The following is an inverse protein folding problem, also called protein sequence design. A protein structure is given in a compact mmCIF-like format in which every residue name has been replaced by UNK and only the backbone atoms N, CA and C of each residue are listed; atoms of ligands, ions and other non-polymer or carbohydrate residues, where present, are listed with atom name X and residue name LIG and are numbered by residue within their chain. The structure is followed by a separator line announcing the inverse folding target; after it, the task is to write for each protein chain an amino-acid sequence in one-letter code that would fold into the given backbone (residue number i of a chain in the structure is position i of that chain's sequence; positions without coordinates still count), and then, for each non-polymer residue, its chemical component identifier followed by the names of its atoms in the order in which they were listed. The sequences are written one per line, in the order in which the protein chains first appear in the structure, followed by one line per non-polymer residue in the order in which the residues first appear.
data_IF_693896482185
#
_entry.id   IF_693896482185
#
_cell.length_a   1.000
_cell.length_b   1.000
_cell.length_c   1.000
_cell.angle_alpha   90.00
_cell.angle_beta   90.00
_cell.angle_gamma   90.00
#
_symmetry.space_group_name_H-M   'P 1'
#
loop_
_entity.id
_entity.type
_entity.pdbx_description
1 polymer ?
#
# COMPACT_ATOMS: atom_id res chain seq x y z
N UNK A 1 -2.48 -13.56 -6.82
CA UNK A 1 -1.66 -12.77 -5.93
C UNK A 1 -1.10 -13.95 -5.22
N UNK A 2 0.25 -14.17 -4.86
CA UNK A 2 1.00 -15.17 -4.63
C UNK A 2 1.99 -14.94 -3.42
N UNK A 3 2.11 -15.33 -2.02
CA UNK A 3 2.99 -15.16 -0.98
C UNK A 3 4.26 -14.55 -1.48
N UNK A 4 4.68 -14.56 -2.30
CA UNK A 4 6.41 -14.21 -2.57
C UNK A 4 6.47 -13.12 -3.26
N UNK A 5 5.07 -12.25 -4.02
CA UNK A 5 4.65 -11.01 -4.36
C UNK A 5 4.31 -10.26 -2.47
N UNK A 6 3.73 -10.41 -1.98
CA UNK A 6 3.70 -10.28 -0.65
C UNK A 6 5.16 -9.85 0.14
N UNK A 7 5.91 -11.07 -0.13
CA UNK A 7 7.59 -11.24 0.87
C UNK A 7 8.04 -9.86 -0.02
N UNK A 8 8.27 -9.99 -1.26
CA UNK A 8 8.59 -8.80 -2.51
C UNK A 8 7.94 -7.48 -1.87
N UNK A 9 7.00 -7.27 -1.72
CA UNK A 9 6.28 -5.98 -1.47
C UNK A 9 6.47 -5.28 -0.16
N UNK A 10 5.86 -6.33 0.85
CA UNK A 10 6.42 -5.87 2.19
C UNK A 10 7.74 -5.40 2.71
N UNK A 11 8.62 -6.02 1.76
CA UNK A 11 10.04 -5.48 2.42
C UNK A 11 10.29 -3.86 1.87
N UNK A 12 9.60 -3.91 0.43
CA UNK A 12 9.73 -2.19 0.28
C UNK A 12 9.40 -1.60 1.10
N UNK A 13 8.33 -1.64 2.42
CA UNK A 13 7.36 -0.67 3.09
C UNK A 13 8.20 -0.21 4.13
N UNK A 14 8.21 1.11 4.39
CA UNK A 14 9.37 1.18 5.57
C UNK A 14 8.98 0.89 7.00
N UNK A 15 9.73 0.72 7.59
CA UNK A 15 9.10 0.22 9.36
C UNK A 15 8.02 0.83 10.01
N UNK A 16 8.83 2.40 10.24
CA UNK A 16 7.86 3.44 11.30
C UNK A 16 7.31 4.68 10.50
N UNK A 17 6.55 4.16 9.07
CA UNK A 17 6.21 5.39 8.80
C UNK A 17 5.00 5.55 9.04
N UNK A 18 3.87 6.83 9.20
CA UNK A 18 2.72 6.88 10.04
C UNK A 18 1.71 5.64 9.44
N UNK A 19 0.95 4.35 10.45
CA UNK A 19 -0.22 4.22 9.92
C UNK A 19 -1.15 4.77 9.74
N UNK A 20 -1.90 3.84 8.97
CA UNK A 20 -3.54 4.11 8.46
C UNK A 20 -4.20 4.53 10.01
N UNK A 21 -6.04 4.36 9.90
CA UNK A 21 -6.67 3.92 10.55
C UNK A 21 -6.63 2.99 12.36
N UNK A 22 -6.03 1.72 11.08
CA UNK A 22 -6.07 1.06 11.97
C UNK A 22 -4.66 0.59 12.87
N UNK A 23 -3.89 1.75 13.06
CA UNK A 23 -2.66 1.82 13.67
C UNK A 23 -1.33 0.70 13.23
N UNK A 24 -1.87 -0.38 12.41
CA UNK A 24 -1.05 -1.12 11.93
C UNK A 24 0.26 -1.01 11.39
N UNK A 25 1.45 -0.16 11.78
CA UNK A 25 2.92 -0.05 10.93
C UNK A 25 3.13 -1.10 10.51
N UNK A 26 4.06 -0.39 9.14
CA UNK A 26 4.82 -1.33 8.37
C UNK A 26 5.84 -2.70 8.92
N UNK A 27 6.17 -2.16 9.80
CA UNK A 27 7.43 -3.15 11.00
C UNK A 27 6.19 -4.61 11.94
N UNK A 28 5.18 -4.59 11.78
CA UNK A 28 4.94 -5.96 11.76
C UNK A 28 4.19 -6.53 10.43
N UNK A 29 3.73 -6.31 9.68
CA UNK A 29 3.66 -6.86 8.63
C UNK A 29 4.98 -7.27 7.48
N UNK A 30 6.17 -6.51 8.16
CA UNK A 30 6.98 -6.76 7.91
C UNK A 30 8.12 -8.18 8.27
N UNK A 31 7.87 -8.05 9.64
CA UNK A 31 8.36 -8.99 10.51
C UNK A 31 7.43 -10.21 10.70
N UNK A 32 6.15 -10.05 10.65
CA UNK A 32 5.48 -11.37 10.71
C UNK A 32 5.50 -12.40 9.87
N UNK A 33 6.05 -13.20 9.34
CA UNK A 33 6.71 -13.54 8.10
C UNK A 33 5.03 -15.17 8.38
N UNK A 34 5.03 -15.44 9.42
CA UNK A 34 4.32 -16.41 9.88
C UNK A 34 2.66 -15.54 8.91
N UNK A 35 2.23 -14.67 9.20
CA UNK A 35 1.02 -14.01 8.51
C UNK A 35 1.19 -14.03 7.07
N UNK A 36 1.65 -13.71 6.51
CA UNK A 36 2.50 -13.62 5.22
C UNK A 36 1.22 -14.37 3.76
N UNK A 37 1.07 -15.64 4.37
CA UNK A 37 0.52 -16.29 3.40
C UNK A 37 -1.13 -16.51 4.04
N UNK A 38 -1.36 -16.04 5.04
CA UNK A 38 -2.76 -15.87 5.55
C UNK A 38 -3.28 -14.15 4.47
N UNK A 39 -2.48 -13.09 4.35
CA UNK A 39 -2.52 -11.75 4.11
C UNK A 39 -2.76 -11.95 2.35
N UNK A 40 -1.92 -12.99 1.84
CA UNK A 40 -2.02 -13.26 0.29
C UNK A 40 -3.06 -14.09 -0.19
N UNK A 41 -4.23 -14.71 0.39
CA UNK A 41 -4.94 -15.86 0.53
C UNK A 41 -6.29 -14.34 0.69
N UNK A 42 -6.35 -13.56 1.78
CA UNK A 42 -7.04 -12.25 1.98
C UNK A 42 -7.34 -11.39 1.05
N UNK A 43 -5.84 -11.04 0.08
CA UNK A 43 -5.67 -10.05 -0.09
C UNK A 43 -5.92 -10.37 -1.74
N UNK A 44 -6.10 -11.74 -2.08
CA UNK A 44 -6.57 -12.68 -3.51
C UNK A 44 -7.95 -12.70 -3.10
N UNK A 45 -8.29 -13.11 -2.31
CA UNK A 45 -9.94 -13.04 -2.15
C UNK A 45 -10.42 -11.98 -2.26
N UNK A 46 -9.97 -10.97 -2.00
CA UNK A 46 -10.55 -9.59 -2.05
C UNK A 46 -10.35 -9.32 -3.90
N UNK A 47 -9.85 -9.85 -4.56
CA UNK A 47 -9.46 -9.90 -6.00
C UNK A 47 -10.56 -10.36 -6.56
N UNK A 48 -11.11 -11.42 -6.62
CA UNK A 48 -12.12 -12.56 -7.05
C UNK A 48 -13.14 -12.17 -6.61
N UNK A 49 -13.28 -11.46 -5.49
CA UNK A 49 -14.53 -11.08 -4.71
C UNK A 49 -15.12 -9.61 -5.38
N UNK A 50 -14.37 -8.58 -6.14
CA UNK A 50 -14.91 -7.76 -6.19
C UNK A 50 -14.67 -6.56 -5.56
N UNK A 51 -14.77 -7.57 -4.08
CA UNK A 51 -15.14 -6.78 -2.56
C UNK A 51 -13.82 -6.27 -1.33
N UNK A 52 -13.73 -4.78 -1.38
CA UNK A 52 -12.53 -4.72 -0.92
C UNK A 52 -13.15 -4.33 1.10
N UNK A 53 -12.50 -4.42 2.31
CA UNK A 53 -13.01 -4.28 3.43
C UNK A 53 -12.91 -2.84 3.33
N UNK A 54 -14.27 -2.20 4.07
CA UNK A 54 -14.76 -0.99 3.88
C UNK A 54 -13.30 -0.05 4.76
N UNK A 55 -13.01 -0.55 5.71
CA UNK A 55 -11.83 0.17 6.91
C UNK A 55 -10.60 -0.23 5.81
N UNK A 56 -10.23 -0.84 5.07
CA UNK A 56 -8.85 -0.49 4.33
C UNK A 56 -9.01 0.51 3.11
N UNK A 57 -9.94 0.84 3.23
CA UNK A 57 -9.94 1.74 1.98
C UNK A 57 -10.13 3.30 2.51
N UNK A 58 -10.44 3.17 4.00
CA UNK A 58 -10.26 4.27 5.04
C UNK A 58 -9.05 5.11 5.15
N UNK A 59 -8.57 6.16 5.19
CA UNK A 59 -7.45 6.64 5.46
C UNK A 59 -7.98 8.46 6.13
N UNK A 60 -6.83 8.54 6.83
CA UNK A 60 -6.79 9.61 7.96
C UNK A 60 -6.02 10.43 7.43
N UNK A 61 -6.40 11.83 6.75
CA UNK A 61 -6.04 12.96 6.12
C UNK A 61 -5.75 13.97 7.53
N UNK A 62 -4.24 13.67 7.56
CA UNK A 62 -3.88 15.38 7.93
C UNK A 62 -3.18 16.12 7.24
N UNK A 63 -3.02 17.59 7.73
CA UNK A 63 -2.62 18.76 7.20
C UNK A 63 -1.04 19.26 7.18
N UNK A 64 0.06 18.93 6.54
CA UNK A 64 0.98 19.08 7.28
C UNK A 64 1.65 21.06 7.08
N UNK A 65 2.03 21.44 7.38
CA UNK A 65 2.51 22.63 6.84
C UNK A 65 3.85 22.53 6.01
N UNK A 66 4.07 23.03 5.48
CA UNK A 66 5.04 22.98 4.07
C UNK A 66 5.93 24.62 4.60
N UNK A 67 5.65 25.55 5.17
CA UNK A 67 6.81 26.57 5.21
C UNK A 67 5.95 27.48 6.14
N UNK A 68 6.06 28.66 6.97
CA UNK A 68 6.19 29.51 7.93
C UNK A 68 5.11 31.06 7.33
N UNK A 69 3.85 30.27 6.92
CA UNK A 69 2.81 31.35 6.54
C UNK A 69 1.63 31.00 6.22
N UNK A 70 0.95 31.42 5.19
CA UNK A 70 -0.71 31.36 4.79
C UNK A 70 -1.06 30.13 4.83
N UNK A 71 -2.43 30.01 5.42
CA UNK A 71 -3.21 28.43 5.53
C UNK A 71 -3.16 28.23 4.26
N UNK A 72 -2.86 28.68 2.73
CA UNK A 72 -2.93 27.84 1.70
C UNK A 72 -1.62 26.74 1.64
N UNK A 73 -0.75 26.96 2.18
CA UNK A 73 0.87 26.03 2.11
C UNK A 73 0.74 24.74 2.95
N UNK A 74 -0.70 24.31 3.63
CA UNK A 74 -0.96 23.19 3.84
C UNK A 74 -0.86 21.97 3.17
N UNK A 75 -0.17 20.88 2.81
CA UNK A 75 0.42 19.81 2.09
C UNK A 75 -1.23 18.86 3.04
N UNK A 76 -2.22 18.02 2.38
CA UNK A 76 -3.10 17.35 3.01
C UNK A 76 -2.22 15.83 2.50
N UNK A 77 -2.02 15.00 3.86
CA UNK A 77 -1.09 13.83 3.46
C UNK A 77 -1.98 12.81 4.24
N UNK A 78 -2.66 11.88 3.43
CA UNK A 78 -3.37 10.83 4.09
C UNK A 78 -2.89 9.64 3.83
N UNK A 79 -2.78 9.21 5.29
CA UNK A 79 -2.09 8.19 5.94
C UNK A 79 -3.54 6.42 5.43
N UNK A 80 -2.98 6.11 4.42
CA UNK A 80 -3.72 4.72 4.59
C UNK A 80 -3.31 3.28 4.64
N UNK A 81 -4.37 1.92 5.40
CA UNK A 81 -3.94 1.14 5.88
C UNK A 81 -2.53 0.55 5.27
N UNK A 82 -2.02 -0.15 5.79
CA UNK A 82 -0.82 -0.73 5.85
C UNK A 82 -0.97 -2.14 4.45
N UNK A 83 -2.46 -2.95 4.22
CA UNK A 83 -2.87 -3.97 3.53
C UNK A 83 -3.42 -2.78 2.43
N UNK A 84 -4.08 -1.76 2.11
CA UNK A 84 -4.49 -1.04 0.86
C UNK A 84 -3.11 -1.00 -0.01
N UNK A 85 -1.96 -0.34 0.75
CA UNK A 85 -1.06 0.25 0.52
C UNK A 85 -0.03 -1.20 -0.66
N UNK A 86 -0.36 -2.22 0.35
CA UNK A 86 0.23 -3.63 -0.03
C UNK A 86 -0.46 -4.73 -1.30
N UNK A 87 -2.01 -4.33 -1.16
CA UNK A 87 -2.91 -4.64 -2.21
C UNK A 87 -2.24 -3.93 -3.75
N UNK A 88 -2.57 -2.37 -3.11
CA UNK A 88 -2.38 -1.90 -4.51
C UNK A 88 -0.84 -1.64 -5.21
N UNK A 89 0.20 -1.76 -4.07
CA UNK A 89 1.60 -1.86 -4.73
C UNK A 89 1.91 -3.62 -5.37
N UNK A 90 0.98 -4.33 -5.12
CA UNK A 90 0.97 -5.77 -5.74
C UNK A 90 0.88 -5.43 -7.22
N UNK A 91 -0.79 -4.54 -7.16
CA UNK A 91 -1.73 -4.67 -8.72
C UNK A 91 -0.54 -3.34 -9.63
N UNK A 92 0.17 -2.82 -9.22
CA UNK A 92 0.80 -1.64 -9.40
C UNK A 92 2.53 -2.18 -10.16
N UNK A 93 3.01 -3.30 -9.30
CA UNK A 93 3.89 -4.10 -9.97
C UNK A 93 3.31 -4.82 -10.90
N UNK A 94 2.98 -5.79 -10.50
CA UNK A 94 2.26 -6.75 -12.07
C UNK A 94 1.94 -5.74 -13.36
N UNK A 95 1.08 -4.54 -13.45
CA UNK A 95 1.08 -3.28 -14.53
C UNK A 95 2.22 -3.05 -14.76
N UNK A 96 3.22 -2.93 -14.15
CA UNK A 96 4.34 -2.34 -14.78
C UNK A 96 5.09 -3.38 -15.41
N UNK A 97 4.93 -4.45 -14.72
CA UNK A 97 5.74 -5.99 -15.12
C UNK A 97 5.50 -6.26 -17.03
N UNK A 98 3.82 -5.94 -16.77
CA UNK A 98 3.60 -6.06 -18.26
C UNK A 98 3.69 -5.50 -19.08
N UNK A 99 3.39 -3.81 -18.57
CA UNK A 99 3.82 -2.61 -19.69
C UNK A 99 5.40 -2.72 -20.08
N UNK A 100 6.10 -3.14 -19.25
CA UNK A 100 7.68 -3.40 -19.69
C UNK A 100 7.86 -4.41 -20.78
N UNK A 101 7.33 -5.61 -20.10
CA UNK A 101 7.27 -6.81 -21.05
C UNK A 101 6.89 -6.48 -22.45
N UNK A 102 5.94 -5.94 -23.01
CA UNK A 102 5.00 -5.51 -24.01
C UNK A 102 5.73 -4.30 -24.25
N UNK A 103 6.95 -3.43 -24.26
CA UNK A 103 7.32 -2.66 -24.08
C UNK A 103 6.26 -1.34 -24.71
N UNK A 104 5.04 -1.31 -23.89
CA UNK A 104 4.27 0.15 -24.54
C UNK A 104 4.54 1.07 -23.34
N UNK A 105 5.68 1.14 -22.78
CA UNK A 105 5.87 2.59 -21.86
C UNK A 105 6.38 3.04 -22.82
N UNK A 106 6.03 4.48 -22.67
CA UNK A 106 7.25 5.96 -23.18
C UNK A 106 8.84 5.96 -23.43
N UNK A 107 9.62 5.90 -24.15
CA UNK A 107 10.97 6.33 -24.00
C UNK A 107 10.71 7.48 -22.70
N UNK A 108 11.98 7.12 -21.42
CA UNK A 108 12.52 7.82 -20.87
C UNK A 108 13.06 9.27 -21.49
#
# INVERSE_FOLDING_TARGET
MNVEEVKKQVKKTPNWKSSGPDGVHGYWIKNFANLHERISEQLKCCLEIGVVPEWMTKGQTCLILKDRGLVSIYRPITCLSQMWKLLTGIIGQRLYDHLEKEQILPPE
#
